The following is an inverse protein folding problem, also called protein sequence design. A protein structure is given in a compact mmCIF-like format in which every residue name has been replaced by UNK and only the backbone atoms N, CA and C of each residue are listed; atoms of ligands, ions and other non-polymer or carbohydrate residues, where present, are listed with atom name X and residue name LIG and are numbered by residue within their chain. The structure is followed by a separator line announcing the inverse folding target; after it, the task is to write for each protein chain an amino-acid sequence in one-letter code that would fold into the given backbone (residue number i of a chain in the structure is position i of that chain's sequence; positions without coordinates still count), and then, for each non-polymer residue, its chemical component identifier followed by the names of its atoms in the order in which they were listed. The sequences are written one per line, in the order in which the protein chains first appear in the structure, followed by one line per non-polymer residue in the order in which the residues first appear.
data_IF_396249653352
#
_entry.id   IF_396249653352
#
_cell.length_a   1.000
_cell.length_b   1.000
_cell.length_c   1.000
_cell.angle_alpha   90.00
_cell.angle_beta   90.00
_cell.angle_gamma   90.00
#
_symmetry.space_group_name_H-M   'P 1'
#
loop_
_entity.id
_entity.type
_entity.pdbx_description
1 polymer ?
#
# COMPACT_ATOMS: atom_id res chain seq x y z
N UNK A 1 1.10 -3.78 18.08
CA UNK A 1 0.81 -2.80 18.57
C UNK A 1 1.50 -2.12 17.07
N UNK A 2 1.20 -1.28 16.90
CA UNK A 2 0.70 -0.72 15.42
C UNK A 2 2.06 0.48 15.35
N UNK A 3 3.47 -0.13 14.34
CA UNK A 3 4.93 0.80 14.34
C UNK A 3 4.49 2.15 14.02
N UNK A 4 3.37 2.52 13.62
CA UNK A 4 3.64 3.73 13.64
C UNK A 4 3.25 4.44 14.36
N UNK A 5 2.15 4.07 15.57
CA UNK A 5 1.78 4.48 16.77
C UNK A 5 3.33 4.45 17.74
N UNK A 6 3.81 3.15 17.80
CA UNK A 6 5.37 2.73 18.68
C UNK A 6 6.35 4.46 18.09
N UNK A 7 6.53 4.06 16.72
CA UNK A 7 7.31 5.26 16.61
C UNK A 7 6.55 7.20 16.60
N UNK A 8 5.50 7.08 17.11
CA UNK A 8 5.18 8.39 17.58
C UNK A 8 5.06 8.85 18.49
N UNK A 9 4.94 7.82 19.60
CA UNK A 9 5.36 7.75 20.96
C UNK A 9 6.70 7.38 21.54
N UNK A 10 7.60 7.46 20.30
CA UNK A 10 8.92 7.20 20.91
C UNK A 10 10.19 8.84 20.50
N UNK A 11 9.05 9.34 19.44
CA UNK A 11 9.32 10.80 18.86
C UNK A 11 8.62 11.68 20.25
N UNK A 12 7.51 11.38 20.42
CA UNK A 12 7.07 12.36 21.31
C UNK A 12 7.70 12.18 22.46
N UNK A 13 8.25 11.29 23.42
CA UNK A 13 9.02 11.04 24.48
C UNK A 13 10.42 12.06 24.63
N UNK A 14 10.80 11.36 22.95
CA UNK A 14 12.24 11.41 22.82
C UNK A 14 12.52 12.95 23.05
N UNK A 15 11.69 14.04 22.19
CA UNK A 15 11.44 15.14 21.97
C UNK A 15 11.34 16.09 23.57
N UNK A 16 10.10 15.43 24.60
CA UNK A 16 10.23 15.53 26.04
C UNK A 16 11.25 15.67 27.05
N UNK A 17 11.70 14.52 26.50
CA UNK A 17 13.41 14.44 28.20
C UNK A 17 14.23 15.41 27.14
N UNK A 18 14.53 15.48 25.96
CA UNK A 18 15.52 16.37 25.55
C UNK A 18 14.79 18.12 25.50
N UNK A 19 14.13 18.20 26.20
CA UNK A 19 13.51 19.65 25.83
C UNK A 19 13.60 20.07 27.54
N UNK A 20 13.28 18.83 27.95
CA UNK A 20 13.55 19.01 29.97
C UNK A 20 14.85 19.18 29.89
N UNK A 21 15.83 18.31 29.71
CA UNK A 21 17.10 18.08 29.85
C UNK A 21 18.01 19.29 29.57
N UNK A 22 17.70 19.72 28.20
CA UNK A 22 18.41 20.71 27.80
C UNK A 22 17.31 22.15 27.13
N UNK A 23 16.87 22.75 28.16
CA UNK A 23 16.04 23.52 27.85
C UNK A 23 16.67 24.51 26.43
N UNK A 24 17.66 25.18 26.19
CA UNK A 24 18.26 25.79 25.01
C UNK A 24 17.77 25.29 24.03
N UNK A 25 17.67 23.86 23.94
CA UNK A 25 17.72 22.94 22.57
C UNK A 25 16.12 22.58 22.00
N UNK A 26 15.38 23.36 23.40
CA UNK A 26 14.09 23.15 23.19
C UNK A 26 13.36 23.42 22.02
N UNK A 27 13.08 24.65 21.19
CA UNK A 27 12.88 25.04 20.69
C UNK A 27 13.46 24.49 19.09
N UNK A 28 14.70 23.91 18.78
CA UNK A 28 15.40 23.09 17.94
C UNK A 28 14.39 21.46 18.01
N UNK A 29 14.69 20.87 19.32
CA UNK A 29 13.48 19.49 19.57
C UNK A 29 12.65 19.67 19.20
N UNK A 30 11.54 20.63 19.04
CA UNK A 30 9.92 20.42 19.18
C UNK A 30 10.20 20.35 17.64
N UNK A 31 10.93 21.58 16.67
CA UNK A 31 10.89 21.72 15.47
C UNK A 31 11.20 20.27 14.76
N UNK A 32 12.18 19.65 15.54
CA UNK A 32 12.65 18.39 14.32
C UNK A 32 11.68 17.28 15.05
N UNK A 33 11.27 17.44 16.19
CA UNK A 33 10.04 16.30 16.92
C UNK A 33 8.80 15.97 16.14
N UNK A 34 8.56 17.93 15.32
CA UNK A 34 7.07 18.24 14.49
C UNK A 34 7.64 17.39 13.44
N UNK A 35 8.92 17.61 12.58
CA UNK A 35 9.36 17.28 11.46
C UNK A 35 8.94 15.74 11.36
N UNK A 36 9.55 15.12 12.76
CA UNK A 36 9.50 13.82 11.99
C UNK A 36 8.04 13.34 12.54
N UNK A 37 7.22 13.62 13.14
CA UNK A 37 5.77 13.61 13.32
C UNK A 37 4.87 13.83 11.99
N UNK A 38 5.31 14.71 11.33
CA UNK A 38 4.66 14.86 9.73
C UNK A 38 4.77 13.64 8.96
N UNK A 39 6.33 13.24 8.75
CA UNK A 39 7.24 12.27 8.33
C UNK A 39 6.35 11.02 8.30
N UNK A 40 6.06 10.68 9.63
CA UNK A 40 5.53 9.53 9.99
C UNK A 40 3.95 9.49 9.96
N UNK A 41 3.45 10.38 9.87
CA UNK A 41 2.19 10.74 9.54
C UNK A 41 1.92 10.52 8.14
N UNK A 42 2.48 10.95 7.23
CA UNK A 42 2.87 10.55 5.48
C UNK A 42 3.25 9.01 5.37
N UNK A 43 3.54 8.46 5.90
CA UNK A 43 3.86 7.06 5.58
C UNK A 43 2.95 5.93 6.61
N UNK A 44 2.33 6.59 7.47
CA UNK A 44 0.93 6.02 7.61
C UNK A 44 0.22 6.02 6.53
N UNK A 45 -0.06 7.71 6.12
CA UNK A 45 -0.68 7.60 5.12
C UNK A 45 -1.02 6.55 3.69
N UNK A 46 0.48 7.13 3.43
CA UNK A 46 0.59 6.06 2.34
C UNK A 46 0.78 4.34 2.32
N UNK A 47 0.91 3.84 3.81
CA UNK A 47 1.03 2.84 3.63
C UNK A 47 -1.01 2.41 3.90
N UNK A 48 -1.49 2.95 4.53
CA UNK A 48 -2.89 3.16 4.48
C UNK A 48 -3.24 3.12 2.93
N UNK A 49 -3.25 3.45 2.39
CA UNK A 49 -3.75 3.93 0.75
C UNK A 49 -3.41 2.63 0.42
N UNK A 50 -1.79 2.52 0.04
CA UNK A 50 -1.07 1.34 -0.65
C UNK A 50 -1.45 -0.43 0.24
N UNK A 51 -1.90 0.07 1.51
CA UNK A 51 -2.66 -1.39 1.91
C UNK A 51 -4.57 -1.38 1.39
N UNK A 52 -4.83 -0.61 0.96
CA UNK A 52 -6.27 -0.51 0.24
C UNK A 52 -6.48 -1.76 -0.83
N UNK A 53 -7.11 -2.66 -1.22
CA UNK A 53 -6.73 -3.51 -2.34
C UNK A 53 -6.93 -1.92 -3.41
N UNK A 54 -6.64 -2.54 -4.58
CA UNK A 54 -7.18 -1.42 -5.98
C UNK A 54 -8.50 -1.51 -6.23
N UNK A 55 -9.52 -0.90 -6.15
CA UNK A 55 -11.16 -1.10 -6.53
C UNK A 55 -11.15 -1.74 -7.29
N UNK A 56 -10.19 -2.18 -8.73
CA UNK A 56 -10.28 -3.03 -9.75
C UNK A 56 -9.43 -4.32 -9.15
N UNK A 57 -9.01 -4.42 -8.04
CA UNK A 57 -8.94 -5.90 -7.36
C UNK A 57 -9.64 -6.55 -7.69
N UNK A 58 -10.67 -5.98 -6.49
CA UNK A 58 -12.31 -6.84 -6.80
C UNK A 58 -12.93 -6.93 -7.60
N UNK A 59 -13.05 -6.49 -8.57
CA UNK A 59 -13.61 -6.67 -9.79
C UNK A 59 -12.65 -7.74 -10.55
N UNK A 60 -11.78 -7.41 -10.82
CA UNK A 60 -11.07 -8.37 -11.57
C UNK A 60 -11.41 -10.07 -10.86
N UNK A 61 -11.19 -9.96 -9.77
CA UNK A 61 -11.47 -11.46 -8.68
C UNK A 61 -12.96 -11.91 -8.98
N UNK A 62 -13.82 -10.97 -8.89
CA UNK A 62 -15.20 -11.27 -9.93
C UNK A 62 -15.51 -11.56 -11.01
N UNK A 63 -14.33 -11.13 -11.63
CA UNK A 63 -14.61 -11.20 -13.01
C UNK A 63 -13.63 -12.37 -13.55
N UNK A 64 -12.85 -13.19 -12.82
CA UNK A 64 -12.01 -14.15 -12.57
C UNK A 64 -13.11 -15.47 -12.38
N UNK A 65 -13.61 -15.61 -11.30
CA UNK A 65 -14.61 -15.90 -10.45
C UNK A 65 -15.68 -16.40 -11.21
N UNK A 66 -16.27 -15.95 -12.07
CA UNK A 66 -17.44 -15.75 -13.00
C UNK A 66 -17.25 -16.26 -14.81
N UNK A 67 -16.27 -15.97 -15.44
CA UNK A 67 -15.53 -16.24 -16.28
C UNK A 67 -14.76 -17.34 -16.28
N UNK A 68 -13.96 -17.90 -14.72
CA UNK A 68 -12.72 -18.20 -15.19
C UNK A 68 -11.60 -17.83 -15.38
N UNK A 69 -10.51 -18.72 -16.25
CA UNK A 69 -9.39 -18.09 -16.56
C UNK A 69 -9.12 -17.13 -17.59
N UNK A 70 -8.90 -15.98 -17.36
CA UNK A 70 -8.60 -14.98 -18.35
C UNK A 70 -7.24 -14.06 -18.46
N UNK A 71 -7.00 -13.81 -19.69
CA UNK A 71 -6.29 -13.09 -20.01
C UNK A 71 -6.16 -11.72 -19.73
N UNK A 72 -4.64 -10.84 -19.22
CA UNK A 72 -4.93 -9.43 -18.99
C UNK A 72 -5.49 -8.56 -20.21
N UNK A 73 -5.12 -8.74 -21.34
CA UNK A 73 -6.02 -8.50 -22.45
C UNK A 73 -7.53 -8.45 -22.42
N UNK A 74 -8.13 -9.48 -22.26
CA UNK A 74 -9.48 -9.79 -21.84
C UNK A 74 -9.98 -9.00 -20.67
N UNK A 75 -9.56 -9.32 -19.58
CA UNK A 75 -9.54 -7.85 -18.59
C UNK A 75 -9.63 -6.64 -18.52
N UNK A 76 -8.70 -6.08 -19.89
CA UNK A 76 -8.68 -5.09 -20.04
C UNK A 76 -9.76 -4.38 -20.75
N UNK A 77 -10.01 -5.43 -21.87
CA UNK A 77 -11.22 -5.03 -22.83
C UNK A 77 -12.59 -5.12 -21.85
N UNK A 78 -12.60 -6.11 -21.00
CA UNK A 78 -14.12 -6.26 -20.41
C UNK A 78 -14.25 -5.06 -19.06
N UNK A 79 -13.27 -4.70 -18.56
CA UNK A 79 -13.62 -3.82 -17.01
C UNK A 79 -12.67 -2.11 -17.76
N UNK A 80 -12.83 -2.00 -19.41
CA UNK A 80 -12.21 -0.95 -20.21
C UNK A 80 -11.56 -0.24 -18.97
N UNK A 81 -10.36 -0.50 -18.33
CA UNK A 81 -9.54 0.37 -17.68
C UNK A 81 -8.30 0.35 -18.31
N UNK A 82 -7.38 1.42 -17.77
CA UNK A 82 -6.05 1.45 -18.32
C UNK A 82 -5.54 -0.02 -18.06
N UNK A 83 -4.25 -0.05 -19.24
CA UNK A 83 -3.67 -1.04 -19.35
C UNK A 83 -2.56 -1.42 -18.32
N UNK A 84 -2.22 -0.27 -17.14
CA UNK A 84 -1.04 0.08 -16.47
C UNK A 84 -1.86 -0.60 -14.73
N UNK A 85 -2.98 0.06 -14.38
CA UNK A 85 -4.21 -0.13 -13.57
C UNK A 85 -4.41 -1.42 -13.31
N UNK A 86 -4.26 -1.97 -14.65
CA UNK A 86 -4.99 -3.60 -14.75
C UNK A 86 -3.81 -4.50 -14.02
N UNK A 87 -2.29 -4.07 -14.94
CA UNK A 87 -0.92 -4.47 -14.69
C UNK A 87 -1.07 -4.62 -12.99
N UNK A 88 -0.63 -3.56 -11.99
CA UNK A 88 -0.54 -3.13 -11.20
C UNK A 88 -1.88 -4.08 -10.29
N UNK A 89 -2.78 -3.80 -10.43
CA UNK A 89 -4.08 -4.51 -9.85
C UNK A 89 -3.72 -6.20 -9.80
N UNK A 90 -3.15 -6.75 -11.32
CA UNK A 90 -2.71 -8.37 -11.30
C UNK A 90 -1.60 -9.13 -10.58
N UNK A 91 -0.64 -7.58 -10.54
CA UNK A 91 0.35 -7.99 -9.45
C UNK A 91 0.22 -8.18 -8.36
N UNK A 92 -0.63 -7.26 -7.55
CA UNK A 92 -1.33 -6.92 -6.06
C UNK A 92 -1.94 -8.31 -6.02
N UNK A 93 -3.10 -8.90 -6.55
CA UNK A 93 -3.73 -9.85 -6.88
C UNK A 93 -2.51 -11.33 -6.70
N UNK A 94 -1.60 -11.47 -7.62
CA UNK A 94 -0.66 -12.38 -7.96
C UNK A 94 -0.06 -12.60 -6.94
N UNK A 95 0.62 -11.59 -5.83
CA UNK A 95 1.63 -11.31 -5.14
C UNK A 95 0.65 -11.66 -3.45
N UNK A 96 -0.30 -11.41 -3.59
CA UNK A 96 -0.93 -12.01 -2.41
C UNK A 96 -1.92 -13.03 -2.39
N UNK A 97 -1.59 -14.06 -3.34
CA UNK A 97 -1.90 -15.57 -3.55
C UNK A 97 -3.40 -15.39 -3.60
N UNK A 98 -4.14 -14.36 -4.43
CA UNK A 98 -5.39 -14.62 -4.60
C UNK A 98 -5.61 -15.00 -6.24
N UNK A 99 -4.29 -14.89 -7.15
CA UNK A 99 -4.45 -15.41 -8.18
C UNK A 99 -3.25 -16.12 -8.75
N UNK A 100 -3.31 -17.46 -9.27
CA UNK A 100 -2.14 -17.82 -10.43
C UNK A 100 -2.12 -17.36 -11.33
N UNK A 101 -0.93 -16.87 -11.87
CA UNK A 101 -0.58 -17.01 -12.77
C UNK A 101 0.10 -18.28 -13.85
N UNK A 102 -0.51 -18.52 -14.90
CA UNK A 102 -0.27 -19.87 -15.44
C UNK A 102 -0.15 -19.21 -17.10
N UNK A 103 0.77 -20.00 -17.92
CA UNK A 103 0.61 -19.63 -19.42
C UNK A 103 0.44 -20.56 -20.00
N UNK A 104 -0.17 -20.42 -21.21
CA UNK A 104 -1.06 -21.54 -21.91
C UNK A 104 -1.05 -20.79 -23.51
N UNK A 105 -0.34 -21.56 -24.11
CA UNK A 105 -0.46 -21.19 -25.92
C UNK A 105 0.25 -20.17 -26.10
N UNK A 106 1.72 -19.56 -25.02
CA UNK A 106 1.76 -18.29 -25.35
C UNK A 106 1.24 -17.12 -24.76
N UNK A 107 0.62 -17.31 -24.15
CA UNK A 107 -0.46 -16.32 -23.53
C UNK A 107 -0.40 -16.22 -22.25
N UNK A 108 -0.46 -15.38 -21.51
CA UNK A 108 -0.74 -15.27 -19.92
C UNK A 108 -1.96 -15.54 -19.45
N UNK A 109 -2.48 -16.57 -18.46
CA UNK A 109 -3.10 -16.34 -17.97
C UNK A 109 -3.75 -16.39 -16.47
N UNK A 110 -5.08 -15.55 -16.06
CA UNK A 110 -5.02 -15.51 -14.31
C UNK A 110 -6.02 -16.46 -14.16
N UNK A 111 -6.36 -17.19 -13.18
CA UNK A 111 -6.86 -18.62 -12.17
C UNK A 111 -6.58 -17.95 -10.70
N UNK A 112 -8.04 -18.54 -10.27
CA UNK A 112 -8.38 -18.87 -8.65
C UNK A 112 -7.61 -19.74 -8.05
#
# INVERSE_FOLDING_TARGET
MNKHFTAVLVIAAFTAVVSIAFPRLAPIAVRVGLIALIITAALWIYEYFATRPPPLASRILELVRTRGPLSTGDIIRELGTAPEEVEEALDYLVRKGLLRKFEKDGVTFFDL
#
